data_IF_032596839975
#
_entry.id   IF_032596839975
#
_cell.length_a   1.000
_cell.length_b   1.000
_cell.length_c   1.000
_cell.angle_alpha   90.00
_cell.angle_beta   90.00
_cell.angle_gamma   90.00
#
_symmetry.space_group_name_H-M   'P 1'
#
loop_
_entity.id
_entity.type
_entity.pdbx_description
1 polymer ?
#
# COMPACT_ATOMS: atom_id res chain seq x y z
N UNK A 1 -8.41 -12.45 33.81
CA UNK A 1 -9.77 -11.99 32.82
C UNK A 1 -9.23 -10.80 31.76
N UNK A 2 -9.20 -11.07 30.84
CA UNK A 2 -9.37 -10.07 29.61
C UNK A 2 -11.35 -9.65 29.58
N UNK A 3 -11.46 -8.55 30.43
CA UNK A 3 -13.14 -8.22 29.65
C UNK A 3 -13.26 -8.02 28.50
N UNK A 4 -14.29 -8.44 27.95
CA UNK A 4 -14.89 -8.37 26.51
C UNK A 4 -14.97 -6.80 26.45
N UNK A 5 -13.61 -5.66 26.21
CA UNK A 5 -13.76 -4.05 26.36
C UNK A 5 -14.54 -3.45 24.79
N UNK A 6 -15.39 -3.36 25.08
CA UNK A 6 -16.26 -2.78 23.86
C UNK A 6 -16.15 -1.51 24.04
N UNK A 7 -15.33 -0.38 23.17
CA UNK A 7 -15.60 0.66 23.22
C UNK A 7 -16.66 1.28 23.06
N UNK A 8 -17.69 2.28 23.16
CA UNK A 8 -18.51 2.91 23.01
C UNK A 8 -18.07 3.83 21.77
N UNK A 9 -18.31 4.39 20.51
CA UNK A 9 -17.60 5.04 19.49
C UNK A 9 -18.47 6.66 20.19
N UNK A 10 -19.51 6.27 20.73
CA UNK A 10 -20.43 7.75 20.82
C UNK A 10 -19.83 8.36 22.02
N UNK A 11 -18.64 7.41 23.02
CA UNK A 11 -18.79 8.09 24.72
C UNK A 11 -17.16 7.50 24.93
N UNK A 12 -16.39 7.92 23.71
CA UNK A 12 -14.98 8.04 23.82
C UNK A 12 -14.56 8.30 25.13
N UNK A 13 -14.50 9.48 25.33
CA UNK A 13 -13.72 10.08 26.96
C UNK A 13 -14.22 8.89 28.08
N UNK A 14 -14.94 7.82 28.53
CA UNK A 14 -15.17 7.09 29.02
C UNK A 14 -13.72 6.29 29.44
N UNK A 15 -12.76 6.03 28.40
CA UNK A 15 -11.65 5.39 28.33
C UNK A 15 -10.74 6.15 28.02
N UNK A 16 -10.35 7.38 27.35
CA UNK A 16 -9.24 8.58 27.06
C UNK A 16 -9.71 10.03 28.08
N UNK A 17 -8.94 10.40 28.38
CA UNK A 17 -9.13 11.58 28.95
C UNK A 17 -7.90 12.37 28.36
N UNK A 18 -8.03 13.80 28.26
CA UNK A 18 -7.76 15.20 27.32
C UNK A 18 -6.42 15.08 28.05
N UNK A 19 -4.99 15.21 27.89
CA UNK A 19 -3.93 15.31 28.06
C UNK A 19 -3.39 16.44 27.58
N UNK A 20 -2.09 17.09 27.87
CA UNK A 20 -1.12 18.19 27.48
C UNK A 20 -0.56 16.93 26.70
N UNK A 21 0.32 18.02 25.80
CA UNK A 21 1.33 17.31 24.93
C UNK A 21 2.72 17.21 25.64
N UNK A 22 3.07 17.79 26.58
CA UNK A 22 4.14 17.21 27.71
C UNK A 22 3.93 16.20 28.34
N UNK A 23 2.84 16.43 29.01
CA UNK A 23 2.42 14.81 30.11
C UNK A 23 2.53 13.47 28.82
N UNK A 24 1.73 13.77 27.56
CA UNK A 24 1.89 12.15 26.64
C UNK A 24 2.92 12.12 26.12
N UNK A 25 3.68 13.10 26.18
CA UNK A 25 5.11 12.93 25.73
C UNK A 25 5.90 12.59 26.66
N UNK A 26 5.97 12.59 28.10
CA UNK A 26 6.97 12.54 28.98
C UNK A 26 6.03 10.99 29.06
N UNK A 27 5.47 10.70 29.88
CA UNK A 27 4.26 9.78 29.94
C UNK A 27 4.78 8.27 28.74
N UNK A 28 4.79 8.61 27.41
CA UNK A 28 5.06 7.81 26.21
C UNK A 28 6.37 7.59 26.20
N UNK A 29 7.39 8.64 26.73
CA UNK A 29 9.08 8.63 26.14
C UNK A 29 9.67 7.79 27.33
N UNK A 30 9.21 8.21 28.94
CA UNK A 30 9.42 7.46 30.35
C UNK A 30 9.14 5.98 29.82
N UNK A 31 7.80 5.57 29.53
CA UNK A 31 7.83 4.11 29.11
C UNK A 31 8.42 3.38 27.78
N UNK A 32 9.04 4.35 27.17
CA UNK A 32 9.67 3.42 26.28
C UNK A 32 11.12 3.45 27.04
N UNK A 33 11.64 4.37 27.69
CA UNK A 33 12.69 4.63 28.18
C UNK A 33 13.46 3.21 28.79
N UNK A 34 12.09 3.17 30.32
CA UNK A 34 11.90 2.09 31.23
C UNK A 34 11.71 0.65 30.35
N UNK A 35 11.35 0.30 29.57
CA UNK A 35 11.35 -1.05 28.85
C UNK A 35 12.45 -0.95 28.20
N UNK A 36 13.06 0.08 27.03
CA UNK A 36 14.26 -0.66 27.33
C UNK A 36 15.45 -0.70 28.21
N UNK A 37 15.79 0.20 29.00
CA UNK A 37 16.97 -0.26 30.52
C UNK A 37 16.22 -1.38 31.07
N UNK A 38 15.03 -1.90 30.98
CA UNK A 38 14.70 -3.34 31.72
C UNK A 38 14.48 -4.36 30.97
N UNK A 39 14.59 -4.62 29.62
CA UNK A 39 14.39 -5.37 28.47
C UNK A 39 15.22 -5.39 27.20
N UNK A 40 16.40 -4.46 27.26
CA UNK A 40 17.16 -4.27 26.69
C UNK A 40 16.27 -3.95 25.20
N UNK A 41 17.86 -2.95 24.07
CA UNK A 41 16.93 -2.30 23.01
C UNK A 41 16.00 -3.24 21.96
N UNK A 42 16.27 -4.30 22.08
CA UNK A 42 15.26 -5.23 20.87
C UNK A 42 14.40 -5.60 21.90
N UNK A 43 13.78 -5.07 22.70
CA UNK A 43 12.36 -4.70 22.67
C UNK A 43 11.15 -4.22 22.40
N UNK A 44 11.53 -2.97 21.73
CA UNK A 44 11.58 -2.16 21.10
C UNK A 44 11.03 -2.01 19.50
N UNK A 45 10.23 -1.84 19.54
CA UNK A 45 10.25 -1.83 17.60
C UNK A 45 9.27 -0.77 17.03
N UNK A 46 9.49 -0.68 15.84
CA UNK A 46 8.64 0.66 15.34
C UNK A 46 7.78 0.53 14.02
N UNK A 47 6.49 0.80 13.52
CA UNK A 47 6.46 0.05 12.20
C UNK A 47 5.49 1.61 11.72
N UNK A 48 6.24 1.77 10.70
CA UNK A 48 6.02 2.89 9.66
C UNK A 48 4.49 2.95 8.63
N UNK A 49 4.25 3.92 8.03
CA UNK A 49 2.88 4.21 7.51
C UNK A 49 3.14 4.60 6.15
N UNK A 50 2.90 4.12 4.83
CA UNK A 50 2.57 5.04 3.74
C UNK A 50 2.05 6.48 3.71
N UNK A 51 0.66 6.14 5.04
CA UNK A 51 0.16 7.77 4.96
C UNK A 51 1.24 9.09 5.73
N UNK A 52 2.43 8.56 5.85
CA UNK A 52 2.84 9.88 6.47
C UNK A 52 3.97 10.58 5.04
N UNK A 53 4.30 11.83 5.58
CA UNK A 53 5.41 12.60 4.42
C UNK A 53 6.78 11.46 5.06
N UNK A 54 7.33 12.12 3.66
CA UNK A 54 8.91 11.54 3.71
C UNK A 54 9.27 12.14 5.10
N UNK A 55 9.39 13.38 5.43
CA UNK A 55 9.67 13.37 6.63
C UNK A 55 9.51 13.24 8.08
N UNK A 56 8.58 12.59 8.06
CA UNK A 56 7.45 11.54 9.15
C UNK A 56 8.42 9.99 9.31
N UNK A 57 8.63 9.66 8.08
CA UNK A 57 9.27 8.40 7.70
C UNK A 57 10.28 8.75 8.02
N UNK A 58 11.18 9.39 7.54
CA UNK A 58 12.43 10.00 8.58
C UNK A 58 12.68 10.33 9.79
N UNK A 59 11.81 10.63 10.35
CA UNK A 59 11.84 11.03 11.81
C UNK A 59 11.55 10.10 12.85
N UNK A 60 10.56 9.14 12.04
CA UNK A 60 10.02 7.88 12.36
C UNK A 60 11.56 6.61 12.49
N UNK A 61 12.29 6.82 11.71
CA UNK A 61 13.05 5.85 11.65
C UNK A 61 14.11 5.98 12.42
N UNK A 62 14.34 7.69 12.28
CA UNK A 62 15.45 8.39 13.45
C UNK A 62 15.24 7.91 14.99
N UNK A 63 14.00 7.93 15.17
CA UNK A 63 13.37 7.80 16.54
C UNK A 63 13.91 6.17 17.27
N UNK A 64 13.56 5.36 16.29
CA UNK A 64 13.25 3.58 16.60
C UNK A 64 14.95 3.24 16.68
N UNK A 65 16.15 4.28 15.31
CA UNK A 65 17.35 3.64 15.04
C UNK A 65 18.04 4.64 16.47
N UNK A 66 17.87 6.02 17.01
CA UNK A 66 18.63 6.59 17.83
C UNK A 66 18.52 6.92 19.41
N UNK A 67 16.50 6.95 19.40
CA UNK A 67 15.95 7.16 20.69
C UNK A 67 16.15 5.40 21.26
N UNK A 68 15.24 4.45 20.32
CA UNK A 68 15.23 2.99 20.88
C UNK A 68 16.64 2.41 20.93
N UNK A 69 17.59 2.43 20.18
CA UNK A 69 18.69 2.09 19.89
C UNK A 69 18.52 1.10 19.10
N UNK A 70 17.55 0.70 18.41
CA UNK A 70 17.15 -0.63 17.81
C UNK A 70 16.94 -0.10 16.04
N UNK A 71 17.72 -1.65 15.66
CA UNK A 71 17.31 -1.64 13.87
C UNK A 71 15.56 -2.37 13.55
N UNK A 72 14.57 -2.60 14.80
CA UNK A 72 13.85 -3.27 14.52
C UNK A 72 12.21 -2.02 13.64
N UNK A 73 12.49 -1.57 12.90
CA UNK A 73 11.54 -0.81 12.07
C UNK A 73 11.19 -1.26 11.04
N UNK A 74 10.28 -0.97 10.31
CA UNK A 74 9.55 -1.58 8.89
C UNK A 74 8.54 -0.50 8.96
N UNK A 75 8.25 -1.19 7.91
CA UNK A 75 7.23 -0.19 6.45
C UNK A 75 6.07 -0.99 6.54
N UNK A 76 4.48 -0.61 6.35
CA UNK A 76 3.69 -0.96 5.85
C UNK A 76 4.06 -1.78 4.27
N UNK A 77 4.76 -1.25 3.40
CA UNK A 77 5.06 -1.36 2.12
C UNK A 77 5.75 -3.29 2.43
N UNK A 78 6.21 -3.46 3.83
CA UNK A 78 6.60 -4.87 3.88
C UNK A 78 5.05 -6.14 3.09
N UNK A 79 4.37 -5.40 3.95
CA UNK A 79 3.24 -6.77 3.22
C UNK A 79 2.50 -5.65 2.18
N UNK A 80 2.45 -5.44 1.56
CA UNK A 80 1.54 -4.10 0.92
C UNK A 80 2.15 -4.73 -0.52
N UNK A 81 3.42 -3.82 -0.71
CA UNK A 81 4.47 -3.67 -1.91
C UNK A 81 5.71 -4.51 -2.54
N UNK A 82 6.35 -5.19 -1.45
CA UNK A 82 7.68 -5.78 -1.42
C UNK A 82 7.72 -6.55 -1.99
N UNK A 83 6.69 -7.41 -2.87
CA UNK A 83 6.91 -8.22 -4.22
C UNK A 83 7.32 -7.31 -5.14
N UNK A 84 5.91 -6.04 -5.54
CA UNK A 84 6.62 -5.51 -6.67
C UNK A 84 7.45 -4.38 -6.44
N UNK A 85 8.11 -3.71 -5.23
CA UNK A 85 9.35 -3.52 -5.11
C UNK A 85 10.56 -4.57 -5.78
N UNK A 86 10.31 -5.48 -5.46
CA UNK A 86 11.53 -6.64 -6.11
C UNK A 86 11.29 -6.44 -7.23
N UNK A 87 10.24 -6.69 -7.87
CA UNK A 87 9.94 -7.05 -9.30
C UNK A 87 10.60 -5.57 -9.91
N UNK A 88 9.99 -4.57 -9.46
CA UNK A 88 10.92 -3.30 -10.03
C UNK A 88 12.39 -3.02 -10.11
N UNK A 89 12.78 -3.86 -8.92
CA UNK A 89 14.29 -3.32 -9.30
C UNK A 89 14.46 -4.63 -9.50
N UNK A 90 14.61 -6.12 -10.11
CA UNK A 90 14.97 -7.06 -11.01
C UNK A 90 14.97 -6.23 -12.48
N UNK A 91 13.45 -5.90 -12.52
CA UNK A 91 13.48 -6.14 -14.20
C UNK A 91 13.74 -4.58 -14.68
N UNK A 92 13.51 -3.69 -13.84
CA UNK A 92 14.11 -2.16 -14.36
C UNK A 92 14.86 -1.40 -13.64
N UNK A 93 15.67 -2.02 -12.61
CA UNK A 93 16.90 -1.34 -11.95
C UNK A 93 16.28 -0.63 -10.62
N UNK A 94 14.91 0.13 -10.57
CA UNK A 94 14.45 0.91 -9.60
C UNK A 94 13.24 0.09 -9.10
N UNK A 95 12.98 0.76 -7.61
CA UNK A 95 12.04 0.60 -6.75
C UNK A 95 10.69 1.59 -7.05
N UNK A 96 10.55 2.34 -8.11
CA UNK A 96 9.60 2.91 -8.39
C UNK A 96 9.33 2.65 -9.82
N UNK A 97 7.66 2.85 -10.16
CA UNK A 97 7.47 3.34 -11.48
C UNK A 97 7.85 3.78 -12.52
N UNK A 98 8.10 3.26 -13.67
CA UNK A 98 8.84 4.51 -14.51
C UNK A 98 8.15 5.50 -15.13
N UNK A 99 6.87 5.46 -15.03
CA UNK A 99 5.66 6.42 -15.85
C UNK A 99 4.94 7.01 -14.86
N UNK A 100 4.86 8.44 -14.95
CA UNK A 100 3.42 9.02 -14.83
C UNK A 100 1.91 8.71 -14.84
N UNK A 101 1.05 8.80 -13.80
CA UNK A 101 -0.17 8.09 -13.98
C UNK A 101 -0.62 9.02 -15.32
N UNK A 102 -0.63 10.33 -15.74
CA UNK A 102 -1.06 10.83 -16.84
C UNK A 102 -0.70 10.26 -17.92
N UNK A 103 0.31 9.57 -18.20
CA UNK A 103 -0.04 8.39 -19.55
C UNK A 103 -0.70 8.13 -20.12
N UNK A 104 -1.38 7.75 -19.10
CA UNK A 104 -2.66 6.64 -19.63
C UNK A 104 -3.49 7.55 -20.77
N UNK A 105 -3.68 8.81 -20.91
CA UNK A 105 -4.47 9.49 -22.03
C UNK A 105 -3.41 9.26 -23.36
N UNK A 106 -2.45 8.88 -23.00
CA UNK A 106 -1.73 8.76 -24.69
C UNK A 106 -1.60 7.04 -25.14
N UNK A 107 -2.39 6.13 -24.26
CA UNK A 107 -2.19 5.17 -24.07
C UNK A 107 -3.50 4.47 -25.71
N UNK A 108 -3.07 3.39 -26.18
CA UNK A 108 -4.11 3.07 -27.11
C UNK A 108 -4.69 1.66 -26.30
N UNK A 109 -3.56 1.20 -25.69
CA UNK A 109 -4.76 0.00 -24.83
C UNK A 109 -3.88 0.20 -23.38
N UNK A 110 -4.89 0.03 -22.48
CA UNK A 110 -4.15 -0.16 -20.42
C UNK A 110 -4.83 -0.99 -20.07
N UNK A 111 -4.19 -1.97 -19.70
CA UNK A 111 -3.98 -3.11 -18.68
C UNK A 111 -4.92 -2.78 -17.05
N UNK A 112 -5.07 -3.22 -16.45
CA UNK A 112 -5.99 -2.98 -15.33
C UNK A 112 -5.99 -4.60 -14.36
N UNK A 113 -5.17 -4.60 -13.35
CA UNK A 113 -5.09 -5.96 -13.24
C UNK A 113 -4.86 -6.02 -11.87
N UNK A 114 -5.85 -6.50 -10.71
CA UNK A 114 -5.68 -6.61 -9.26
C UNK A 114 -5.92 -5.50 -8.75
N UNK A 115 -6.37 -4.27 -9.12
CA UNK A 115 -6.73 -3.35 -9.24
C UNK A 115 -8.12 -2.59 -8.99
N UNK A 116 -8.76 -1.56 -7.79
CA UNK A 116 -9.26 -0.82 -8.31
C UNK A 116 -9.25 0.62 -7.56
N UNK A 117 -9.35 1.12 -8.98
CA UNK A 117 -8.65 2.44 -8.78
C UNK A 117 -9.53 3.38 -8.49
N UNK A 118 -11.24 3.36 -8.73
CA UNK A 118 -11.73 4.27 -8.49
C UNK A 118 -12.67 4.25 -7.18
N UNK A 119 -11.88 3.22 -5.98
CA UNK A 119 -11.97 3.60 -4.73
C UNK A 119 -10.19 3.64 -4.06
N UNK A 120 -9.52 3.39 -4.45
CA UNK A 120 -8.23 3.40 -4.16
C UNK A 120 -7.27 4.87 -4.27
N UNK A 121 -7.92 4.97 -6.05
CA UNK A 121 -7.01 5.94 -7.16
C UNK A 121 -8.71 7.39 -7.74
N UNK A 122 -9.12 7.39 -6.57
CA UNK A 122 -10.32 8.22 -7.58
C UNK A 122 -10.32 9.41 -8.66
N UNK A 123 -8.67 10.24 -8.41
CA UNK A 123 -8.42 10.69 -9.00
C UNK A 123 -7.62 10.70 -10.62
N UNK A 124 -6.99 9.19 -10.21
CA UNK A 124 -6.43 8.54 -11.27
C UNK A 124 -7.49 7.82 -11.92
N UNK A 125 -8.29 7.15 -11.89
CA UNK A 125 -9.70 6.80 -12.03
C UNK A 125 -10.25 7.70 -13.47
N UNK A 126 -10.41 8.94 -12.79
CA UNK A 126 -11.07 9.83 -13.58
C UNK A 126 -10.26 9.82 -15.36
N UNK A 127 -9.20 9.98 -14.86
CA UNK A 127 -8.18 10.17 -16.25
C UNK A 127 -8.12 8.67 -17.24
N UNK A 128 -8.44 7.96 -16.57
CA UNK A 128 -8.24 6.30 -17.24
C UNK A 128 -10.06 6.15 -17.81
N UNK A 129 -10.86 6.78 -17.31
CA UNK A 129 -12.41 6.66 -17.68
C UNK A 129 -12.16 7.96 -18.86
N UNK A 130 -11.55 9.10 -18.97
CA UNK A 130 -11.38 10.10 -19.89
C UNK A 130 -10.73 9.26 -21.09
N UNK A 131 -9.91 8.69 -20.92
CA UNK A 131 -9.08 7.85 -22.00
C UNK A 131 -9.45 7.10 -22.75
N UNK A 132 -10.41 6.01 -21.96
CA UNK A 132 -11.45 5.22 -22.68
C UNK A 132 -12.61 5.87 -23.32
N UNK A 133 -12.96 7.38 -22.99
CA UNK A 133 -14.11 8.18 -23.67
C UNK A 133 -13.33 8.46 -24.97
N UNK A 134 -12.24 8.82 -24.80
CA UNK A 134 -11.06 8.87 -26.45
C UNK A 134 -10.90 8.03 -27.18
N UNK A 135 -11.14 6.52 -26.82
CA UNK A 135 -10.99 5.43 -28.03
C UNK A 135 -9.83 4.49 -27.30
N UNK A 136 -8.99 4.96 -26.18
CA UNK A 136 -8.38 4.05 -25.02
C UNK A 136 -9.24 2.87 -24.89
N UNK A 137 -8.82 1.48 -25.58
CA UNK A 137 -9.22 0.44 -24.72
C UNK A 137 -8.54 0.00 -23.51
N UNK A 138 -9.53 -0.20 -23.12
CA UNK A 138 -9.52 -0.79 -21.44
C UNK A 138 -10.00 -2.60 -21.64
N UNK A 139 -8.63 -3.07 -21.18
CA UNK A 139 -8.74 -4.09 -20.44
C UNK A 139 -8.39 -4.36 -18.92
N UNK A 140 -9.30 -4.73 -18.27
CA UNK A 140 -9.25 -5.28 -17.01
C UNK A 140 -9.50 -6.68 -16.45
N UNK A 141 -8.69 -7.03 -15.73
CA UNK A 141 -8.49 -8.33 -15.31
C UNK A 141 -8.26 -8.88 -13.90
N UNK A 142 -9.42 -9.34 -13.46
CA UNK A 142 -9.55 -8.95 -11.53
C UNK A 142 -10.76 -10.33 -11.27
N UNK A 143 -10.46 -10.87 -10.34
CA UNK A 143 -11.27 -11.75 -9.95
C UNK A 143 -12.53 -11.53 -9.44
N UNK A 144 -12.66 -10.16 -9.21
CA UNK A 144 -14.13 -9.76 -8.54
C UNK A 144 -14.69 -8.45 -9.49
N UNK A 145 -15.40 -8.41 -9.96
CA UNK A 145 -16.07 -7.17 -11.39
C UNK A 145 -16.05 -5.93 -10.69
N UNK A 146 -15.00 -5.19 -11.04
CA UNK A 146 -15.10 -3.38 -10.07
C UNK A 146 -15.71 -2.60 -11.37
N UNK A 147 -15.95 -1.76 -10.89
CA UNK A 147 -16.52 -0.28 -11.37
C UNK A 147 -16.15 -0.06 -12.74
N UNK A 148 -14.78 -0.31 -13.47
CA UNK A 148 -14.00 -0.53 -14.12
C UNK A 148 -14.30 -1.10 -15.08
N UNK A 149 -15.13 -2.68 -15.26
CA UNK A 149 -15.74 -3.72 -15.69
C UNK A 149 -16.87 -3.19 -16.71
N UNK A 150 -17.16 -2.25 -16.22
CA UNK A 150 -18.73 -1.92 -16.69
C UNK A 150 -18.20 -1.39 -18.00
N UNK A 151 -17.03 -0.29 -18.18
CA UNK A 151 -16.63 0.36 -19.44
C UNK A 151 -15.24 -0.14 -19.86
N UNK A 152 -15.12 -1.54 -19.56
CA UNK A 152 -13.91 -2.06 -20.24
C UNK A 152 -13.88 -2.52 -21.43
N UNK A 153 -13.17 -2.58 -22.57
CA UNK A 153 -13.20 -3.17 -24.15
C UNK A 153 -13.35 -4.59 -23.45
N UNK A 154 -12.58 -5.76 -22.63
CA UNK A 154 -12.53 -6.71 -22.63
C UNK A 154 -12.17 -6.83 -21.06
N UNK A 155 -13.15 -7.57 -19.86
CA UNK A 155 -13.23 -8.08 -19.03
C UNK A 155 -12.74 -9.40 -18.75
N UNK A 156 -12.13 -9.78 -17.92
CA UNK A 156 -10.93 -11.12 -18.14
C UNK A 156 -11.54 -11.13 -16.87
N UNK A 157 -12.22 -12.57 -15.79
CA UNK A 157 -12.38 -12.46 -14.49
C UNK A 157 -11.15 -14.20 -14.11
N UNK A 158 -10.53 -14.09 -13.63
CA UNK A 158 -9.82 -15.32 -13.48
C UNK A 158 -9.69 -15.25 -11.98
N UNK A 159 -9.58 -16.58 -11.26
CA UNK A 159 -9.63 -17.67 -10.33
C UNK A 159 -8.60 -16.49 -9.41
N UNK A 160 -9.03 -16.12 -7.72
CA UNK A 160 -7.83 -15.26 -7.38
C UNK A 160 -6.86 -16.69 -6.92
N UNK A 161 -5.56 -15.63 -6.69
CA UNK A 161 -4.22 -16.86 -6.91
C UNK A 161 -3.93 -17.27 -8.05
N UNK A 162 -4.40 -16.92 -9.53
CA UNK A 162 -4.20 -17.61 -10.50
C UNK A 162 -3.52 -16.40 -11.45
N UNK A 163 -3.23 -15.39 -11.00
CA UNK A 163 -2.75 -14.07 -12.12
C UNK A 163 -1.50 -14.54 -12.44
N UNK A 164 -0.02 -15.46 -12.17
CA UNK A 164 0.70 -15.99 -12.75
C UNK A 164 0.54 -16.79 -14.15
N UNK A 165 -0.44 -18.02 -13.96
CA UNK A 165 -0.91 -18.66 -14.96
C UNK A 165 -1.43 -17.65 -15.80
N UNK A 166 -1.92 -16.78 -15.85
CA UNK A 166 -2.68 -15.96 -16.67
C UNK A 166 -1.77 -15.09 -17.50
N UNK A 167 -1.02 -14.16 -16.97
CA UNK A 167 0.36 -13.88 -17.24
C UNK A 167 1.30 -14.39 -18.34
N UNK A 168 1.51 -15.56 -17.79
CA UNK A 168 2.70 -16.77 -18.38
C UNK A 168 1.59 -17.30 -19.74
N UNK A 169 -0.01 -17.64 -19.88
CA UNK A 169 -0.51 -17.85 -21.24
C UNK A 169 -0.20 -16.24 -21.88
N UNK A 170 -0.65 -15.08 -21.59
CA UNK A 170 -0.24 -14.00 -22.52
C UNK A 170 1.07 -14.35 -22.88
N UNK A 171 2.16 -14.10 -22.12
CA UNK A 171 3.39 -14.25 -22.92
C UNK A 171 3.95 -15.65 -23.55
N UNK A 172 2.99 -16.57 -23.43
CA UNK A 172 3.11 -18.01 -24.18
C UNK A 172 2.47 -17.68 -26.07
N UNK A 173 1.28 -16.93 -25.98
CA UNK A 173 0.75 -16.16 -26.85
C UNK A 173 1.98 -15.59 -27.96
N UNK A 174 2.45 -14.92 -27.24
CA UNK A 174 3.63 -13.74 -27.79
C UNK A 174 4.45 -14.55 -28.54
N UNK A 175 4.69 -15.35 -27.85
CA UNK A 175 6.11 -16.63 -28.25
C UNK A 175 5.68 -17.30 -29.33
N UNK A 176 4.64 -17.68 -29.05
CA UNK A 176 4.15 -18.98 -30.19
C UNK A 176 3.64 -18.18 -31.50
N UNK A 177 3.53 -17.12 -31.33
CA UNK A 177 2.50 -16.47 -32.52
C UNK A 177 3.95 -15.09 -33.27
N UNK A 178 4.94 -15.13 -32.38
CA UNK A 178 6.29 -14.57 -32.91
C UNK A 178 5.41 -12.83 -33.53
N UNK A 179 4.64 -12.49 -31.80
CA UNK A 179 4.13 -10.68 -32.25
C UNK A 179 5.18 -9.82 -31.14
#
# INVERSE_FOLDING_TARGET
>A
KKGDFVMDPNNVLDIFREASWEEALALAGGKFKDLRDKHGKKSLAGFGSAKGSNEEAYLFQKLVRTGFGSNNVDHCTRLCHASSVVALLEGIGSGAVSNPVMDVVKADVVIIIGANPTVNHPVAATFIKNAVQNGTKLVVLDPRRSDLARMAHRFLQFKPDTDVALLNAMMHVIVAENL
#
